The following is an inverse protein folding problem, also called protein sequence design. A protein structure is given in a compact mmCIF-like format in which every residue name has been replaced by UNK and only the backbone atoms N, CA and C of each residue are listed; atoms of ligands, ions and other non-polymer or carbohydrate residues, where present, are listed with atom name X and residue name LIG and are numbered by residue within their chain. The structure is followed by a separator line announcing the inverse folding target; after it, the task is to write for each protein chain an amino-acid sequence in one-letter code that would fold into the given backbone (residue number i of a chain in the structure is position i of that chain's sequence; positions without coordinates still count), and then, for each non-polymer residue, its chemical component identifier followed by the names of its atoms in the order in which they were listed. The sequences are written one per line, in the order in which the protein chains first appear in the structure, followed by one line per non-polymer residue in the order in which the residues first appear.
data_IF_831877583516
#
_entry.id   IF_831877583516
#
_cell.length_a   1.000
_cell.length_b   1.000
_cell.length_c   1.000
_cell.angle_alpha   90.00
_cell.angle_beta   90.00
_cell.angle_gamma   90.00
#
_symmetry.space_group_name_H-M   'P 1'
#
loop_
_entity.id
_entity.type
_entity.pdbx_description
1 polymer ?
#
# COMPACT_ATOMS: atom_id res chain seq x y z
N UNK A 1 -14.00 13.74 -7.56
CA UNK A 1 -13.84 13.84 -9.25
C UNK A 1 -12.06 14.16 -8.73
N UNK A 2 -11.45 14.99 -8.78
CA UNK A 2 -9.76 15.36 -9.12
C UNK A 2 -8.77 13.96 -9.31
N UNK A 3 -9.26 13.01 -8.06
CA UNK A 3 -8.57 12.24 -7.94
C UNK A 3 -9.21 10.89 -9.26
N UNK A 4 -9.81 11.10 -9.63
CA UNK A 4 -10.85 10.86 -10.69
C UNK A 4 -10.29 10.59 -11.92
N UNK A 5 -9.72 11.92 -12.63
CA UNK A 5 -9.32 12.32 -13.35
C UNK A 5 -7.49 11.86 -13.38
N UNK A 6 -7.02 11.67 -12.24
CA UNK A 6 -5.82 11.54 -12.21
C UNK A 6 -5.54 10.54 -12.31
N UNK A 7 -6.32 9.27 -11.78
CA UNK A 7 -5.92 7.78 -12.22
C UNK A 7 -5.81 7.41 -13.48
N UNK A 8 -6.70 8.21 -13.66
CA UNK A 8 -7.21 7.34 -15.09
C UNK A 8 -6.69 7.69 -16.52
N UNK A 9 -5.46 8.53 -16.32
CA UNK A 9 -4.01 8.79 -17.12
C UNK A 9 -3.10 8.25 -16.56
N UNK A 10 -2.72 8.29 -15.21
CA UNK A 10 -1.32 8.04 -15.09
C UNK A 10 -1.51 6.62 -14.23
N UNK A 11 -2.94 5.60 -14.46
CA UNK A 11 -2.63 4.39 -13.92
C UNK A 11 -2.36 4.34 -12.77
N UNK A 12 -1.99 3.08 -11.51
CA UNK A 12 -2.07 3.39 -10.04
C UNK A 12 -1.42 2.69 -9.37
N UNK A 13 -0.77 2.08 -9.37
CA UNK A 13 0.45 0.89 -8.84
C UNK A 13 0.24 -0.40 -7.88
N UNK A 14 1.50 -0.24 -7.22
CA UNK A 14 0.91 -1.74 -6.76
C UNK A 14 -0.02 -1.28 -5.27
N UNK A 15 -0.45 -0.53 -4.71
CA UNK A 15 -1.56 -0.32 -3.85
C UNK A 15 -2.52 -1.18 -4.28
N UNK A 16 -3.39 -0.54 -5.54
CA UNK A 16 -4.11 -1.08 -6.12
C UNK A 16 -4.08 -2.73 -6.63
N UNK A 17 -2.57 -2.75 -6.79
CA UNK A 17 -2.44 -4.45 -7.52
C UNK A 17 -2.64 -5.44 -5.66
N UNK A 18 -2.46 -5.16 -4.68
CA UNK A 18 -2.99 -5.57 -3.65
C UNK A 18 -4.35 -5.35 -3.20
N UNK A 19 -4.93 -4.28 -3.22
CA UNK A 19 -6.64 -3.65 -3.20
C UNK A 19 -6.94 -4.92 -3.74
N UNK A 20 -6.78 -5.32 -5.36
CA UNK A 20 -7.51 -5.83 -6.21
C UNK A 20 -7.13 -7.32 -5.58
N UNK A 21 -6.32 -7.79 -5.35
CA UNK A 21 -5.71 -9.33 -4.92
C UNK A 21 -7.13 -9.56 -3.53
N UNK A 22 -7.51 -8.48 -2.51
CA UNK A 22 -7.73 -8.68 -0.85
C UNK A 22 -9.64 -8.72 -1.73
N UNK A 23 -9.91 -8.02 -2.40
CA UNK A 23 -11.59 -7.81 -2.93
C UNK A 23 -11.59 -9.25 -3.56
N UNK A 24 -10.74 -9.67 -4.42
CA UNK A 24 -10.72 -10.78 -5.27
C UNK A 24 -11.10 -12.29 -4.44
N UNK A 25 -10.18 -12.46 -3.21
CA UNK A 25 -9.78 -13.41 -2.53
C UNK A 25 -10.47 -13.38 -1.19
N UNK A 26 -10.42 -12.01 -0.02
CA UNK A 26 -11.03 -12.08 0.60
C UNK A 26 -12.38 -11.10 0.90
N UNK A 27 -12.87 -10.35 -0.45
CA UNK A 27 -14.18 -9.58 -0.13
C UNK A 27 -13.98 -8.26 0.58
N UNK A 28 -12.47 -7.65 0.73
CA UNK A 28 -12.14 -6.41 1.63
C UNK A 28 -12.76 -5.38 0.54
N UNK A 29 -13.79 -4.53 0.37
CA UNK A 29 -14.35 -3.34 0.10
C UNK A 29 -13.20 -2.49 -0.11
N UNK A 30 -13.02 -2.44 -1.37
CA UNK A 30 -11.82 -1.77 -2.67
C UNK A 30 -11.66 -0.75 -1.68
N UNK A 31 -12.46 0.47 -1.23
CA UNK A 31 -11.95 1.55 -0.47
C UNK A 31 -10.57 1.56 0.23
N UNK A 32 -11.44 0.42 1.74
CA UNK A 32 -10.65 -0.12 2.92
C UNK A 32 -8.83 -0.68 1.87
N UNK A 33 -9.69 -1.91 1.41
CA UNK A 33 -8.19 -2.60 0.46
C UNK A 33 -6.97 -1.47 0.31
N UNK A 34 -7.32 -0.35 -0.66
CA UNK A 34 -6.93 0.62 -0.99
C UNK A 34 -5.74 1.17 0.52
N UNK A 35 -7.12 1.21 1.47
CA UNK A 35 -6.12 2.44 2.84
C UNK A 35 -5.42 1.40 3.17
N UNK A 36 -5.84 0.40 3.61
CA UNK A 36 -4.79 -0.63 4.19
C UNK A 36 -3.36 -0.68 3.20
N UNK A 37 -3.22 -0.88 1.97
CA UNK A 37 -1.92 -0.86 1.41
C UNK A 37 -1.69 0.25 1.21
N UNK A 38 -2.13 1.18 1.00
CA UNK A 38 -1.40 3.15 0.74
C UNK A 38 -0.10 3.27 1.67
N UNK A 39 -0.06 3.29 3.18
CA UNK A 39 0.84 3.97 3.64
C UNK A 39 2.46 2.63 3.34
N UNK A 40 2.08 1.27 3.21
CA UNK A 40 3.48 0.50 2.95
C UNK A 40 3.86 0.74 1.71
N UNK A 41 3.00 0.97 0.68
CA UNK A 41 3.34 0.87 -0.80
C UNK A 41 3.97 2.07 -1.20
N UNK A 42 3.48 3.17 -0.32
CA UNK A 42 4.49 3.98 -0.71
C UNK A 42 5.68 4.72 0.07
N UNK A 43 5.72 3.83 1.42
CA UNK A 43 7.04 3.83 2.19
C UNK A 43 8.10 2.60 0.92
N UNK A 44 7.69 1.69 0.42
CA UNK A 44 8.03 0.89 -0.54
C UNK A 44 8.94 1.36 -2.03
N UNK A 45 7.33 2.66 -2.46
CA UNK A 45 8.19 3.52 -3.58
C UNK A 45 9.51 4.47 -3.47
N UNK A 46 9.04 5.11 -1.70
CA UNK A 46 10.07 6.13 -1.87
C UNK A 46 10.94 6.24 -2.78
N UNK A 47 12.05 5.59 -2.35
CA UNK A 47 13.25 6.17 -3.15
C UNK A 47 13.13 6.41 -4.20
N UNK A 48 11.96 6.19 -5.53
CA UNK A 48 12.00 6.36 -6.33
C UNK A 48 10.82 7.63 -7.04
N UNK A 49 10.72 7.90 -5.87
CA UNK A 49 9.37 9.37 -5.91
C UNK A 49 10.11 10.61 -6.65
N UNK A 50 11.13 10.26 -6.01
CA UNK A 50 11.72 12.26 -6.50
C UNK A 50 11.01 12.92 -4.97
N UNK A 51 11.19 14.08 -6.23
CA UNK A 51 9.98 15.36 -5.61
C UNK A 51 8.81 15.78 -5.16
N UNK A 52 7.90 14.26 -6.46
CA UNK A 52 6.44 13.70 -6.05
C UNK A 52 6.25 13.88 -4.66
N UNK A 53 7.15 12.46 -4.10
CA UNK A 53 7.13 12.02 -2.70
C UNK A 53 7.39 13.33 -1.64
N UNK A 54 8.10 14.52 -1.79
CA UNK A 54 8.34 15.21 -0.92
C UNK A 54 6.70 16.10 -1.18
N UNK A 55 6.76 16.61 -2.10
CA UNK A 55 5.21 17.41 -2.35
C UNK A 55 4.21 16.73 -1.64
N UNK A 56 3.97 15.62 -1.85
CA UNK A 56 2.95 14.32 -1.21
C UNK A 56 2.81 14.84 0.89
N UNK A 57 4.35 14.47 1.09
CA UNK A 57 4.96 14.84 2.41
C UNK A 57 4.46 16.25 2.92
N UNK A 58 4.87 17.39 2.32
CA UNK A 58 4.33 18.19 2.09
C UNK A 58 2.80 18.67 2.87
N UNK A 59 1.90 18.69 1.34
CA UNK A 59 0.90 18.33 1.70
C UNK A 59 0.01 17.10 2.50
N UNK A 60 0.76 16.55 3.17
CA UNK A 60 0.17 16.01 4.36
C UNK A 60 0.62 16.41 5.77
N UNK A 61 1.46 17.41 5.51
CA UNK A 61 2.23 17.90 6.64
C UNK A 61 2.87 16.82 7.61
N UNK A 62 3.75 16.12 7.18
CA UNK A 62 4.70 14.61 7.41
C UNK A 62 5.74 15.01 7.08
N UNK A 63 6.19 14.13 7.68
CA UNK A 63 8.22 13.80 6.87
C UNK A 63 8.29 13.02 5.96
N UNK A 64 7.32 12.44 5.55
CA UNK A 64 7.23 11.03 4.49
C UNK A 64 5.63 11.30 3.72
N UNK A 65 5.43 11.05 2.56
CA UNK A 65 4.26 10.66 2.34
C UNK A 65 3.43 9.83 2.91
N UNK A 66 4.43 8.12 3.23
CA UNK A 66 3.54 7.39 4.08
C UNK A 66 3.66 7.66 5.53
N UNK A 67 4.24 8.44 6.29
CA UNK A 67 3.96 8.48 7.16
C UNK A 67 2.55 9.22 7.63
N UNK A 68 2.60 10.76 6.89
CA UNK A 68 1.15 11.33 6.27
C UNK A 68 0.33 10.41 5.83
N UNK A 69 0.18 9.29 5.04
CA UNK A 69 -0.84 8.63 5.24
C UNK A 69 -1.16 7.51 5.91
N UNK A 70 -0.20 7.07 7.13
CA UNK A 70 -0.52 6.51 8.02
C UNK A 70 -1.62 7.32 8.98
N UNK A 71 -0.55 8.55 9.18
CA UNK A 71 -1.64 9.38 10.56
C UNK A 71 -2.81 10.04 9.70
N UNK A 72 -3.11 9.98 8.45
CA UNK A 72 -4.35 10.65 8.09
C UNK A 72 -5.49 9.23 8.40
N UNK A 73 -4.85 7.91 7.88
CA UNK A 73 -5.53 6.84 8.61
C UNK A 73 -5.87 6.39 9.62
N UNK A 74 -5.29 6.78 10.37
CA UNK A 74 -5.54 7.02 11.93
C UNK A 74 -6.62 8.16 12.76
N UNK A 75 -6.14 8.87 11.52
CA UNK A 75 -7.42 10.16 12.32
C UNK A 75 -8.83 10.05 11.64
N UNK A 76 -9.06 9.12 10.71
CA UNK A 76 -10.39 8.53 9.72
C UNK A 76 -10.48 7.29 10.12
N UNK A 77 -10.24 7.08 11.43
CA UNK A 77 -10.44 5.35 12.32
C UNK A 77 -10.25 4.07 11.14
N UNK A 78 -9.24 4.09 10.03
CA UNK A 78 -9.24 2.99 9.25
C UNK A 78 -7.46 2.31 9.97
N UNK A 79 -7.15 2.90 10.64
CA UNK A 79 -6.24 2.50 11.47
C UNK A 79 -5.75 0.62 11.77
N UNK A 80 -6.54 0.11 11.16
CA UNK A 80 -6.83 -1.33 10.68
C UNK A 80 -5.91 -2.67 10.92
N UNK A 81 -5.69 -3.76 11.59
CA UNK A 81 -4.62 -4.62 10.96
C UNK A 81 -5.30 -5.47 9.38
N UNK A 82 -4.48 -5.98 8.77
CA UNK A 82 -4.47 -6.99 7.67
C UNK A 82 -4.95 -8.37 7.97
N UNK A 83 -4.88 -8.49 9.35
CA UNK A 83 -5.01 -10.33 10.06
C UNK A 83 -6.86 -9.83 10.48
N UNK A 84 -7.65 -8.77 10.68
CA UNK A 84 -8.66 -8.17 10.76
C UNK A 84 -9.60 -9.55 9.36
N UNK A 85 -8.73 -9.32 8.30
CA UNK A 85 -9.87 -9.46 7.00
C UNK A 85 -8.92 -10.21 6.22
N UNK A 86 -8.09 -11.24 6.58
CA UNK A 86 -7.31 -12.34 6.02
C UNK A 86 -6.80 -13.15 6.77
N UNK A 87 -7.66 -14.09 7.07
CA UNK A 87 -7.26 -15.56 7.67
C UNK A 87 -6.38 -16.81 7.48
N UNK A 88 -4.97 -16.14 8.46
CA UNK A 88 -3.88 -16.92 8.09
C UNK A 88 -2.90 -16.78 6.84
N UNK A 89 -1.65 -17.66 7.27
CA UNK A 89 -0.59 -17.25 6.26
C UNK A 89 -0.69 -17.37 4.28
N UNK A 90 -1.67 -18.60 4.77
CA UNK A 90 -1.75 -19.46 3.57
C UNK A 90 -2.98 -18.10 2.63
N UNK A 91 -3.79 -17.72 3.07
CA UNK A 91 -4.74 -15.92 2.95
C UNK A 91 -3.38 -15.07 2.14
N UNK A 92 -2.56 -14.58 3.18
CA UNK A 92 -1.53 -13.61 2.90
C UNK A 92 -0.56 -13.82 2.57
N UNK A 93 -0.24 -15.19 1.88
CA UNK A 93 0.10 -15.57 0.75
C UNK A 93 -0.17 -15.84 -0.92
N UNK A 94 -1.58 -16.22 -0.60
CA UNK A 94 -2.59 -15.65 -2.16
C UNK A 94 -3.10 -14.44 -2.18
N UNK A 95 -2.65 -13.44 -1.24
CA UNK A 95 -2.71 -12.19 -1.95
C UNK A 95 -1.96 -11.75 -2.31
N UNK A 96 -0.34 -11.67 -1.68
CA UNK A 96 0.98 -11.62 -2.42
C UNK A 96 0.91 -12.16 -3.38
N UNK A 97 0.76 -13.19 -3.95
CA UNK A 97 1.12 -14.15 -5.31
C UNK A 97 -0.16 -13.07 -6.58
N UNK A 98 -1.62 -13.57 -5.70
CA UNK A 98 -2.44 -12.61 -6.58
C UNK A 98 -2.18 -10.90 -7.14
N UNK A 99 -1.58 -10.47 -5.82
CA UNK A 99 -1.05 -8.96 -6.72
C UNK A 99 0.23 -9.27 -8.06
N UNK A 100 0.78 -10.06 -7.59
CA UNK A 100 1.92 -10.12 -8.73
C UNK A 100 1.40 -10.22 -9.82
N UNK A 101 0.18 -10.51 -10.22
CA UNK A 101 -0.30 -11.34 -11.31
C UNK A 101 -0.97 -9.77 -11.75
N UNK A 102 -1.60 -8.62 -11.46
CA UNK A 102 -1.96 -7.63 -11.60
C UNK A 102 -0.64 -6.71 -12.98
N UNK A 103 -1.87 -6.13 -13.79
CA UNK A 103 -1.36 -5.03 -14.73
C UNK A 103 -0.43 -3.89 -14.19
N UNK A 104 -0.84 -3.66 -13.11
CA UNK A 104 -0.39 -2.47 -11.98
C UNK A 104 0.90 -2.71 -11.30
N UNK A 105 1.32 -3.87 -11.68
CA UNK A 105 2.72 -3.92 -10.93
C UNK A 105 3.55 -3.38 -11.86
N UNK A 106 3.01 -3.87 -13.74
CA UNK A 106 4.45 -2.94 -14.58
C UNK A 106 3.95 -1.99 -14.42
N UNK A 107 3.58 -0.46 -13.94
CA UNK A 107 3.13 0.69 -14.00
C UNK A 107 3.27 1.61 -12.16
N UNK A 108 3.95 0.38 -11.76
CA UNK A 108 4.47 1.26 -10.46
C UNK A 108 5.48 1.68 -10.95
N UNK A 109 6.00 2.73 -9.82
CA UNK A 109 7.69 3.19 -10.10
C UNK A 109 8.59 2.78 -9.82
N UNK A 110 8.44 1.41 -8.52
CA UNK A 110 9.15 0.62 -8.67
C UNK A 110 8.51 -0.86 -8.79
N UNK A 111 9.79 -1.50 -9.74
CA UNK A 111 8.51 -2.87 -9.68
C UNK A 111 9.33 -3.42 -8.89
N UNK A 112 8.16 -4.30 -8.15
CA UNK A 112 8.15 -4.81 -7.35
C UNK A 112 9.01 -6.69 -7.29
N UNK A 113 9.71 -7.33 -6.51
CA UNK A 113 9.66 -8.28 -6.92
C UNK A 113 8.29 -9.44 -5.76
N UNK A 114 8.67 -10.94 -6.01
CA UNK A 114 7.31 -10.97 -4.92
C UNK A 114 7.43 -11.32 -3.58
N UNK A 115 8.94 -11.39 -3.74
CA UNK A 115 9.37 -11.11 -2.39
C UNK A 115 9.12 -10.28 -1.27
N UNK A 116 8.97 -9.10 -2.33
CA UNK A 116 9.08 -7.62 -1.55
C UNK A 116 7.61 -7.67 -1.58
N UNK A 117 6.73 -8.02 -2.07
CA UNK A 117 5.30 -8.17 -2.05
C UNK A 117 4.72 -8.46 -0.75
N UNK A 118 5.21 -10.28 -0.36
CA UNK A 118 4.93 -10.77 0.52
C UNK A 118 5.46 -10.44 1.73
N UNK A 119 6.27 -9.27 1.80
CA UNK A 119 7.26 -8.82 2.64
C UNK A 119 6.02 -7.48 3.37
N UNK A 120 5.55 -6.63 2.17
CA UNK A 120 4.75 -5.72 2.48
C UNK A 120 3.43 -5.82 2.86
N UNK A 121 3.27 -7.10 2.55
CA UNK A 121 2.09 -7.97 3.28
C UNK A 121 1.75 -8.53 4.59
N UNK A 122 2.73 -9.24 4.92
CA UNK A 122 3.31 -9.48 6.28
C UNK A 122 3.52 -8.37 7.03
N UNK A 123 4.07 -7.40 6.63
CA UNK A 123 4.26 -5.68 7.72
C UNK A 123 3.12 -5.23 7.90
N UNK A 124 1.93 -5.43 6.91
CA UNK A 124 0.53 -4.88 7.03
C UNK A 124 -0.29 -5.52 7.86
N UNK A 125 -0.16 -6.68 8.89
CA UNK A 125 -0.32 -7.42 9.69
C UNK A 125 -0.42 -6.57 10.93
N UNK A 126 0.44 -5.27 10.96
CA UNK A 126 0.15 -4.71 12.20
C UNK A 126 0.08 -3.22 11.76
N UNK A 127 -1.09 -2.70 12.36
CA UNK A 127 -1.37 -1.20 12.32
C UNK A 127 -0.28 -0.20 12.41
N UNK A 128 -0.40 0.78 11.69
CA UNK A 128 0.75 1.49 11.72
C UNK A 128 0.75 2.74 12.82
N UNK A 129 0.23 2.32 13.80
CA UNK A 129 -0.21 3.69 14.81
C UNK A 129 -0.34 5.19 14.33
N UNK A 130 -0.11 5.01 12.98
CA UNK A 130 -0.13 6.51 12.76
C UNK A 130 1.38 6.97 12.26
N UNK A 131 2.13 6.19 12.60
CA UNK A 131 3.71 6.68 12.46
C UNK A 131 4.22 6.00 10.67
N UNK A 132 5.56 6.44 10.70
CA UNK A 132 6.41 5.60 9.41
C UNK A 132 6.30 4.12 9.49
N UNK A 133 5.68 2.97 8.57
CA UNK A 133 5.97 2.17 8.29
C UNK A 133 7.44 1.61 8.37
N UNK A 134 7.50 0.52 8.76
CA UNK A 134 8.91 -0.34 8.74
C UNK A 134 8.53 -0.71 7.93
N UNK A 135 9.37 -1.42 6.70
CA UNK A 135 9.41 -2.48 6.30
C UNK A 135 10.61 -3.30 6.38
N UNK A 136 10.66 -4.70 6.34
CA UNK A 136 11.81 -5.49 6.97
C UNK A 136 12.44 -5.35 5.97
N UNK A 137 14.08 -5.31 7.10
CA UNK A 137 15.18 -4.81 6.54
C UNK A 137 16.04 -5.28 5.57
N UNK A 138 15.28 -6.11 4.15
CA UNK A 138 16.18 -6.74 3.13
C UNK A 138 16.26 -6.36 2.32
N UNK A 139 16.07 -4.81 2.12
CA UNK A 139 15.52 -4.23 0.76
C UNK A 139 16.78 -3.37 0.30
N UNK A 140 17.69 -3.12 1.02
CA UNK A 140 19.14 -2.38 0.26
C UNK A 140 19.36 -3.48 -1.03
#
# INVERSE_FOLDING_TARGET
MQAGIAFNSAHLGLAHAIAGALGALNHVPHGLANALALPWTMAFNQPELGEKGDEIATILAAPTAAAGLSRLRREIGLDQSLDDWVDGDASRDAVAAGAMKSGQIRVNPRTPQEREVRAIVEAMRTPTGGDQPVLPAEHR
#
